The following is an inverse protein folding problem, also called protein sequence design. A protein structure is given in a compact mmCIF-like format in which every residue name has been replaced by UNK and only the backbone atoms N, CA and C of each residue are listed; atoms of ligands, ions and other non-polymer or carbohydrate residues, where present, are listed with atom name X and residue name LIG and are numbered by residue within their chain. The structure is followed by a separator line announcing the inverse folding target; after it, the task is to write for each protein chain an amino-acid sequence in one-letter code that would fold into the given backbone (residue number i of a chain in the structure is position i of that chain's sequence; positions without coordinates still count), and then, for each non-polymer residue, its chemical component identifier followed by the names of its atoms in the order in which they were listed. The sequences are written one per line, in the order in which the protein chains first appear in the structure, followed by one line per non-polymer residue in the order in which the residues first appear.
data_IF_436698442524
#
_entry.id   IF_436698442524
#
_cell.length_a   1.000
_cell.length_b   1.000
_cell.length_c   1.000
_cell.angle_alpha   90.00
_cell.angle_beta   90.00
_cell.angle_gamma   90.00
#
_symmetry.space_group_name_H-M   'P 1'
#
loop_
_entity.id
_entity.type
_entity.pdbx_description
1 polymer ?
#
# COMPACT_ATOMS: atom_id res chain seq x y z
N UNK A 1 -17.55 15.07 13.56
CA UNK A 1 -16.93 13.73 14.03
C UNK A 1 -15.87 13.07 12.43
N UNK A 2 -16.31 13.73 11.33
CA UNK A 2 -15.43 13.48 10.02
C UNK A 2 -14.22 14.31 10.12
N UNK A 3 -14.27 15.30 10.50
CA UNK A 3 -13.37 16.39 10.82
C UNK A 3 -12.28 15.88 12.02
N UNK A 4 -12.54 15.51 13.07
CA UNK A 4 -12.01 15.11 13.68
C UNK A 4 -11.42 13.55 13.87
N UNK A 5 -12.37 12.78 13.21
CA UNK A 5 -11.56 11.44 12.73
C UNK A 5 -10.34 11.55 11.86
N UNK A 6 -10.43 12.40 10.56
CA UNK A 6 -9.30 13.19 9.91
C UNK A 6 -7.96 13.61 10.86
N UNK A 7 -8.35 14.79 11.36
CA UNK A 7 -6.87 15.07 11.93
C UNK A 7 -6.28 13.79 12.97
N UNK A 8 -7.10 13.11 13.28
CA UNK A 8 -6.59 11.80 14.45
C UNK A 8 -5.73 11.16 13.18
N UNK A 9 -6.28 10.54 12.51
CA UNK A 9 -5.61 9.63 11.34
C UNK A 9 -4.26 10.37 10.75
N UNK A 10 -4.46 11.70 10.42
CA UNK A 10 -3.14 12.51 10.54
C UNK A 10 -2.01 12.82 11.00
N UNK A 11 -2.29 13.09 12.63
CA UNK A 11 -1.74 12.67 13.48
C UNK A 11 -1.06 11.54 13.81
N UNK A 12 -1.95 10.42 13.54
CA UNK A 12 -1.31 9.18 14.01
C UNK A 12 -0.22 8.56 12.76
N UNK A 13 -0.32 9.01 11.75
CA UNK A 13 0.10 8.72 10.50
C UNK A 13 1.77 9.38 10.69
N UNK A 14 1.30 10.98 11.10
CA UNK A 14 2.83 11.59 11.25
C UNK A 14 3.75 10.95 12.55
N UNK A 15 2.92 10.53 13.65
CA UNK A 15 3.74 10.10 14.54
C UNK A 15 4.01 8.52 14.27
N UNK A 16 3.29 7.70 13.89
CA UNK A 16 3.65 6.73 13.41
C UNK A 16 4.73 6.56 12.55
N UNK A 17 4.71 7.06 11.54
CA UNK A 17 5.56 7.03 10.45
C UNK A 17 6.83 7.85 11.10
N UNK A 18 7.32 8.88 11.73
CA UNK A 18 8.20 9.30 12.14
C UNK A 18 9.04 7.82 13.33
N UNK A 19 8.26 7.34 14.23
CA UNK A 19 8.71 6.24 14.65
C UNK A 19 9.20 5.09 14.09
N UNK A 20 8.07 4.89 12.65
CA UNK A 20 8.63 3.92 12.17
C UNK A 20 9.99 4.14 11.87
N UNK A 21 10.29 5.08 10.93
CA UNK A 21 11.68 5.67 10.06
C UNK A 21 12.48 5.40 11.01
N UNK A 22 12.47 6.25 12.47
CA UNK A 22 13.69 6.46 13.94
C UNK A 22 14.09 5.12 13.76
N UNK A 23 13.00 4.08 14.08
CA UNK A 23 13.52 2.34 14.48
C UNK A 23 13.61 1.49 13.68
N UNK A 24 13.73 1.79 11.85
CA UNK A 24 13.57 1.02 10.77
C UNK A 24 14.73 0.49 11.18
N UNK A 25 15.90 1.22 11.68
CA UNK A 25 17.81 0.40 11.16
C UNK A 25 17.70 0.33 9.59
N UNK A 26 18.27 -1.24 9.37
CA UNK A 26 17.82 -1.66 8.20
C UNK A 26 16.87 -2.35 7.73
N UNK A 27 16.05 -2.47 8.56
CA UNK A 27 14.56 -2.83 7.76
C UNK A 27 13.97 -2.03 6.61
N UNK A 28 14.02 -2.64 5.62
CA UNK A 28 13.28 -1.69 4.50
C UNK A 28 11.72 -1.74 4.47
N UNK A 29 11.27 -2.80 5.41
CA UNK A 29 9.83 -3.02 5.00
C UNK A 29 8.89 -1.54 6.34
N UNK A 30 9.74 -1.51 7.04
CA UNK A 30 9.55 -0.79 8.43
C UNK A 30 9.92 1.19 7.62
N UNK A 31 10.92 1.07 6.79
CA UNK A 31 10.93 2.43 6.00
C UNK A 31 10.01 2.66 5.24
N UNK A 32 9.60 1.48 4.24
CA UNK A 32 8.40 1.67 3.10
C UNK A 32 7.32 2.27 3.91
N UNK A 33 6.80 1.05 5.18
CA UNK A 33 5.61 1.72 5.70
C UNK A 33 5.73 3.11 6.06
N UNK A 34 6.75 3.34 7.06
CA UNK A 34 6.33 4.76 7.65
C UNK A 34 6.59 5.39 6.51
N UNK A 35 7.16 5.93 5.18
CA UNK A 35 7.36 7.07 4.40
C UNK A 35 5.68 6.94 3.84
N UNK A 36 5.33 5.38 3.45
CA UNK A 36 3.69 5.33 3.09
C UNK A 36 2.94 6.01 3.62
N UNK A 37 3.31 5.99 5.22
CA UNK A 37 2.01 6.86 6.22
C UNK A 37 2.25 8.27 6.31
N UNK A 38 4.00 8.70 6.35
CA UNK A 38 3.62 10.34 5.60
C UNK A 38 2.95 10.26 4.56
N UNK A 39 2.88 9.87 3.22
CA UNK A 39 2.51 10.09 2.25
C UNK A 39 0.95 10.27 2.49
N UNK A 40 0.70 9.49 3.02
CA UNK A 40 -0.98 9.20 3.12
C UNK A 40 -1.18 10.58 3.97
N UNK A 41 -0.73 11.07 5.36
CA UNK A 41 -1.01 12.22 6.00
C UNK A 41 -1.17 13.54 5.46
N UNK A 42 0.12 13.37 4.36
CA UNK A 42 0.11 14.74 3.48
C UNK A 42 -0.72 14.94 2.81
N UNK A 43 -1.30 13.81 2.08
CA UNK A 43 -2.72 13.67 0.93
C UNK A 43 -3.68 14.03 1.47
N UNK A 44 -3.83 13.43 2.78
CA UNK A 44 -4.65 13.32 3.71
C UNK A 44 -5.04 15.26 3.91
N UNK A 45 -4.23 15.61 4.83
CA UNK A 45 -4.10 16.78 4.90
C UNK A 45 -4.92 17.93 3.86
N UNK A 46 -3.89 17.62 2.85
CA UNK A 46 -4.51 18.30 1.18
C UNK A 46 -5.98 18.68 0.92
N UNK A 47 -6.43 16.95 1.20
CA UNK A 47 -7.79 17.25 0.83
C UNK A 47 -8.41 17.56 2.53
N UNK A 48 -7.95 17.15 3.43
CA UNK A 48 -9.25 17.91 4.84
C UNK A 48 -8.78 19.64 4.24
N UNK A 49 -8.10 20.20 4.30
CA UNK A 49 -7.57 21.36 3.88
C UNK A 49 -8.92 21.89 2.26
N UNK A 50 -8.97 21.21 1.39
CA UNK A 50 -9.72 20.80 0.28
C UNK A 50 -11.17 21.68 0.75
N UNK A 51 -11.75 20.82 1.24
CA UNK A 51 -13.07 20.26 1.31
C UNK A 51 -13.35 20.92 2.68
N UNK A 52 -12.78 22.08 3.75
CA UNK A 52 -13.18 23.26 4.85
C UNK A 52 -13.48 24.21 3.41
N UNK A 53 -12.44 24.44 2.40
CA UNK A 53 -12.92 25.59 1.89
C UNK A 53 -13.26 25.56 0.54
N UNK A 54 -14.01 24.86 0.19
CA UNK A 54 -15.19 24.15 -1.09
C UNK A 54 -15.57 22.77 -0.25
N UNK A 55 -16.87 23.46 -0.62
CA UNK A 55 -18.02 22.67 -0.56
C UNK A 55 -18.50 21.94 -1.25
N UNK A 56 -17.39 20.74 -1.53
CA UNK A 56 -17.64 19.43 -2.60
C UNK A 56 -19.02 18.72 -2.44
N UNK A 57 -20.16 18.96 -3.81
CA UNK A 57 -20.94 17.98 -3.76
C UNK A 57 -20.82 16.35 -3.49
N UNK A 58 -21.76 16.13 -3.23
CA UNK A 58 -21.78 13.95 -3.35
C UNK A 58 -21.62 13.80 -4.40
N UNK A 59 -20.53 13.09 -4.86
CA UNK A 59 -19.82 12.52 -6.01
C UNK A 59 -20.23 10.88 -5.79
N UNK A 60 -20.18 10.25 -6.71
CA UNK A 60 -20.03 9.00 -7.15
C UNK A 60 -18.65 8.71 -7.84
N UNK A 61 -18.35 7.45 -7.71
CA UNK A 61 -16.44 7.67 -7.97
C UNK A 61 -15.59 8.66 -8.59
N UNK A 62 -15.41 9.42 -7.36
CA UNK A 62 -14.87 10.44 -6.78
C UNK A 62 -12.82 10.60 -7.27
N UNK A 63 -12.67 11.68 -8.06
CA UNK A 63 -11.24 11.16 -8.54
C UNK A 63 -10.32 11.26 -7.18
N UNK A 64 -10.51 11.97 -6.51
CA UNK A 64 -9.54 12.31 -5.12
C UNK A 64 -9.58 11.10 -4.23
N UNK A 65 -10.27 10.55 -4.45
CA UNK A 65 -11.11 8.92 -3.37
C UNK A 65 -10.17 7.80 -3.98
N UNK A 66 -10.56 8.06 -5.40
CA UNK A 66 -9.48 6.88 -6.43
C UNK A 66 -7.92 7.13 -6.20
N UNK A 67 -7.61 8.32 -6.82
CA UNK A 67 -5.65 8.79 -6.74
C UNK A 67 -5.33 8.44 -4.92
N UNK A 68 -5.76 8.63 -4.20
CA UNK A 68 -6.02 8.61 -2.96
C UNK A 68 -5.71 7.12 -2.53
N UNK A 69 -6.99 6.40 -2.88
CA UNK A 69 -7.24 4.90 -2.67
C UNK A 69 -5.67 4.03 -3.63
N UNK A 70 -5.63 4.21 -4.76
CA UNK A 70 -4.67 3.70 -5.58
C UNK A 70 -3.36 4.05 -4.78
N UNK A 71 -2.62 4.91 -4.44
CA UNK A 71 -1.37 5.16 -3.69
C UNK A 71 -1.20 4.66 -2.27
N UNK A 72 -2.54 4.55 -1.59
CA UNK A 72 -2.89 4.38 -0.12
C UNK A 72 -2.36 2.13 -0.79
N UNK A 73 -3.24 1.81 -1.62
CA UNK A 73 -3.22 -0.07 -2.15
C UNK A 73 -2.07 -0.21 -2.76
N UNK A 74 -0.84 0.78 -3.60
CA UNK A 74 0.01 0.57 -4.00
C UNK A 74 1.13 0.92 -2.71
N UNK A 75 1.15 1.45 -2.06
CA UNK A 75 2.07 1.32 -0.76
C UNK A 75 1.94 -0.02 0.14
N UNK A 76 0.69 -0.81 0.42
CA UNK A 76 0.37 -1.51 1.23
C UNK A 76 1.26 -3.03 0.67
N UNK A 77 0.98 -2.82 -1.02
CA UNK A 77 1.20 -3.91 -1.71
C UNK A 77 2.73 -4.03 -1.42
N UNK A 78 3.66 -2.60 -1.41
CA UNK A 78 5.14 -2.76 -1.33
C UNK A 78 5.64 -2.74 -0.22
N UNK A 79 4.71 -3.06 0.92
CA UNK A 79 4.87 -3.42 2.00
C UNK A 79 4.61 -4.88 2.32
N UNK A 80 3.89 -4.91 1.93
CA UNK A 80 3.46 -7.00 1.56
C UNK A 80 4.62 -7.23 1.12
N UNK A 81 4.99 -6.80 -0.17
CA UNK A 81 6.25 -7.15 -0.79
C UNK A 81 7.22 -7.29 0.06
N UNK A 82 7.61 -6.15 0.50
CA UNK A 82 9.16 -6.53 0.97
C UNK A 82 9.15 -7.12 2.17
N UNK A 83 7.59 -7.57 3.05
CA UNK A 83 7.96 -8.80 4.22
C UNK A 83 8.24 -9.92 3.58
N UNK A 84 7.26 -10.29 2.71
CA UNK A 84 7.44 -11.63 2.41
C UNK A 84 8.81 -12.02 1.80
N UNK A 85 9.02 -10.89 0.85
CA UNK A 85 10.68 -11.02 0.05
C UNK A 85 11.37 -9.68 0.95
N UNK A 86 12.04 -10.09 1.43
CA UNK A 86 13.09 -9.18 2.20
C UNK A 86 14.02 -8.32 1.31
N UNK A 87 14.66 -7.11 0.69
CA UNK A 87 15.30 -6.73 -0.46
C UNK A 87 14.82 -6.71 -2.22
N UNK A 88 13.77 -7.31 -2.31
CA UNK A 88 13.12 -7.63 -3.56
C UNK A 88 12.93 -6.20 -4.28
N UNK A 89 12.50 -5.22 -3.20
CA UNK A 89 11.95 -3.88 -4.01
C UNK A 89 13.20 -3.17 -3.76
N UNK A 90 14.52 -2.75 -4.64
CA UNK A 90 15.39 -2.24 -4.50
C UNK A 90 14.84 -0.94 -5.26
N UNK A 91 15.31 -0.04 -5.13
CA UNK A 91 14.84 1.38 -5.51
C UNK A 91 14.52 1.84 -6.61
N UNK A 92 15.08 1.32 -7.59
CA UNK A 92 14.63 0.72 -9.04
C UNK A 92 12.90 0.16 -9.35
N UNK A 93 13.45 -0.91 -8.61
CA UNK A 93 11.66 -1.87 -8.83
C UNK A 93 10.69 -0.99 -8.18
N UNK A 94 11.02 -0.25 -6.80
CA UNK A 94 9.98 0.22 -6.01
C UNK A 94 9.39 1.50 -7.04
N UNK A 95 10.36 2.01 -7.64
CA UNK A 95 9.72 3.59 -8.28
C UNK A 95 9.18 2.77 -9.63
N UNK A 96 9.40 1.85 -10.22
CA UNK A 96 9.11 0.82 -11.25
C UNK A 96 7.90 0.40 -10.86
N UNK A 97 7.08 0.23 -9.97
CA UNK A 97 5.86 -0.53 -9.37
C UNK A 97 5.20 0.99 -8.78
N UNK A 98 5.63 2.11 -8.60
CA UNK A 98 4.52 2.75 -8.14
C UNK A 98 4.84 4.05 -8.99
N UNK A 99 5.54 3.64 -10.71
CA UNK A 99 5.18 4.68 -11.29
C UNK A 99 3.73 4.77 -12.12
N UNK A 100 2.90 3.81 -12.25
CA UNK A 100 1.98 3.88 -13.16
C UNK A 100 0.59 4.61 -12.29
N UNK A 101 0.82 4.38 -11.01
CA UNK A 101 -0.02 5.10 -10.46
C UNK A 101 0.47 6.76 -9.85
N UNK A 102 1.28 7.23 -10.05
CA UNK A 102 2.03 8.18 -10.07
C UNK A 102 1.20 8.88 -11.34
N UNK A 103 1.60 8.24 -13.01
CA UNK A 103 1.63 8.58 -14.12
C UNK A 103 -0.18 8.69 -14.27
N UNK A 104 -1.03 7.99 -13.80
CA UNK A 104 -2.33 7.83 -13.98
C UNK A 104 -2.87 9.33 -13.31
N UNK A 105 -2.44 9.51 -12.23
CA UNK A 105 -2.45 10.94 -11.61
C UNK A 105 -2.30 11.70 -12.03
N UNK A 106 -0.89 11.91 -12.56
CA UNK A 106 -0.81 12.90 -12.98
C UNK A 106 -1.67 13.11 -14.63
N UNK A 107 -1.50 11.88 -15.19
CA UNK A 107 -2.69 12.21 -16.83
C UNK A 107 -3.85 12.89 -16.17
N UNK A 108 -4.54 12.87 -15.27
CA UNK A 108 -5.64 13.12 -14.28
C UNK A 108 -5.24 14.56 -14.16
N UNK A 109 -4.33 14.99 -13.25
CA UNK A 109 -4.08 16.12 -13.09
C UNK A 109 -4.22 17.34 -14.38
N UNK A 110 -3.49 16.66 -15.31
CA UNK A 110 -3.33 17.35 -16.57
C UNK A 110 -4.03 17.45 -17.81
N UNK A 111 -5.20 16.67 -17.27
CA UNK A 111 -6.43 16.65 -18.09
C UNK A 111 -7.22 17.62 -17.83
N UNK A 112 -6.77 18.06 -16.09
CA UNK A 112 -7.97 18.97 -15.91
C UNK A 112 -7.36 20.61 -15.55
N UNK A 113 -6.42 20.21 -15.74
CA UNK A 113 -5.40 21.25 -16.04
C UNK A 113 -5.30 21.90 -17.57
N UNK A 114 -5.71 21.36 -18.48
CA UNK A 114 -5.45 21.46 -20.42
C UNK A 114 -6.98 22.32 -19.77
N UNK A 115 -8.24 22.64 -19.20
CA UNK A 115 -9.40 22.63 -19.18
C UNK A 115 -10.37 21.84 -19.93
N UNK A 116 -10.08 20.37 -19.32
CA UNK A 116 -10.82 19.17 -20.05
C UNK A 116 -12.17 19.63 -18.74
N UNK A 117 -13.27 18.71 -19.30
CA UNK A 117 -14.84 18.83 -19.12
C UNK A 117 -14.96 17.58 -17.75
N UNK A 118 -14.33 18.37 -16.44
CA UNK A 118 -15.19 16.95 -15.54
C UNK A 118 -16.53 17.39 -15.11
N UNK A 119 -17.38 16.08 -15.03
CA UNK A 119 -18.50 15.90 -14.91
C UNK A 119 -18.81 15.66 -13.43
N UNK A 120 -19.49 15.97 -12.25
CA UNK A 120 -19.88 15.63 -11.52
C UNK A 120 -21.25 14.08 -11.40
N UNK A 121 -20.26 12.54 -11.36
CA UNK A 121 -21.76 11.70 -11.53
C UNK A 121 -22.31 11.80 -10.13
N UNK A 122 -23.48 11.65 -9.90
CA UNK A 122 -24.49 10.73 -8.81
C UNK A 122 -24.63 9.63 -8.58
N UNK A 123 -24.44 9.19 -10.10
CA UNK A 123 -24.67 7.70 -10.05
C UNK A 123 -23.51 6.66 -10.76
N UNK A 124 -23.05 5.56 -10.47
CA UNK A 124 -22.53 4.40 -11.54
C UNK A 124 -22.90 4.58 -12.29
N UNK A 125 -24.15 4.94 -12.45
CA UNK A 125 -25.04 4.36 -13.81
C UNK A 125 -24.50 5.20 -14.73
N UNK A 126 -24.72 6.74 -14.52
CA UNK A 126 -24.20 7.88 -15.27
C UNK A 126 -22.75 7.70 -15.90
N UNK A 127 -21.82 7.47 -15.27
CA UNK A 127 -20.56 7.16 -15.37
C UNK A 127 -20.90 5.99 -16.23
N UNK A 128 -20.93 5.26 -16.94
CA UNK A 128 -20.85 4.42 -18.08
C UNK A 128 -22.34 4.88 -19.01
N UNK A 129 -23.01 5.52 -18.73
CA UNK A 129 -23.54 6.16 -19.86
C UNK A 129 -22.79 7.43 -21.01
N UNK A 130 -22.18 8.29 -19.92
CA UNK A 130 -20.93 9.36 -20.65
C UNK A 130 -19.80 8.98 -20.51
N UNK A 131 -19.23 7.80 -21.29
CA UNK A 131 -17.84 7.77 -21.44
C UNK A 131 -16.87 8.49 -22.70
N UNK A 132 -16.66 9.55 -21.68
CA UNK A 132 -15.50 11.24 -22.19
C UNK A 132 -13.72 10.39 -21.53
N UNK A 133 -13.37 11.72 -21.88
CA UNK A 133 -12.05 11.17 -21.74
C UNK A 133 -11.38 10.98 -19.79
N UNK A 134 -12.60 11.88 -19.58
CA UNK A 134 -12.83 12.08 -18.10
C UNK A 134 -13.28 10.53 -17.20
N UNK A 135 -13.91 10.09 -18.07
CA UNK A 135 -14.40 8.25 -17.48
C UNK A 135 -13.20 7.53 -17.58
N UNK A 136 -12.73 7.69 -18.80
CA UNK A 136 -11.62 6.98 -19.23
C UNK A 136 -10.31 6.71 -18.27
N UNK A 137 -10.26 8.44 -17.86
CA UNK A 137 -8.64 8.35 -16.87
C UNK A 137 -9.45 7.65 -15.81
N UNK A 138 -10.21 8.31 -15.12
CA UNK A 138 -11.04 7.29 -13.89
C UNK A 138 -10.75 6.15 -13.50
N UNK A 139 -11.26 5.14 -14.90
CA UNK A 139 -11.38 4.38 -14.86
C UNK A 139 -9.91 3.35 -14.72
N UNK A 140 -8.88 4.17 -16.10
CA UNK A 140 -7.59 3.40 -15.92
C UNK A 140 -7.06 3.81 -14.43
N UNK A 141 -7.27 4.74 -13.59
CA UNK A 141 -7.04 4.76 -11.82
C UNK A 141 -7.33 3.73 -11.23
N UNK A 142 -9.03 3.66 -11.65
CA UNK A 142 -9.79 2.26 -10.87
C UNK A 142 -9.36 0.90 -11.04
N UNK A 143 -8.89 0.39 -12.16
CA UNK A 143 -8.44 -0.43 -12.70
C UNK A 143 -6.76 -1.29 -12.29
N UNK A 144 -5.92 0.01 -11.57
CA UNK A 144 -5.18 -0.04 -11.40
C UNK A 144 -4.98 0.13 -9.76
N UNK A 145 -5.79 0.50 -9.17
CA UNK A 145 -6.34 0.52 -7.72
C UNK A 145 -6.80 -0.80 -7.73
N UNK A 146 -7.87 -1.63 -7.87
CA UNK A 146 -8.25 -2.86 -8.42
C UNK A 146 -7.10 -3.86 -8.20
N UNK A 147 -5.90 -3.56 -9.25
CA UNK A 147 -4.77 -4.54 -9.62
C UNK A 147 -3.84 -4.23 -7.93
N UNK A 148 -3.81 -3.47 -7.24
CA UNK A 148 -2.41 -3.19 -6.54
C UNK A 148 -3.39 -3.70 -5.16
N UNK A 149 -5.21 -3.72 -5.01
CA UNK A 149 -5.71 -4.13 -4.38
C UNK A 149 -6.07 -5.63 -3.80
N UNK A 150 -5.56 -6.44 -5.19
CA UNK A 150 -5.53 -7.94 -5.40
C UNK A 150 -4.22 -8.25 -5.13
N UNK A 151 -3.20 -7.42 -5.45
CA UNK A 151 -1.75 -8.44 -5.25
C UNK A 151 -1.06 -8.84 -4.00
N UNK A 152 -1.49 -7.77 -2.73
CA UNK A 152 -1.04 -8.16 -1.81
C UNK A 152 -2.13 -9.38 -1.19
N UNK A 153 -3.59 -9.28 -1.89
CA UNK A 153 -3.95 -10.59 -0.58
C UNK A 153 -3.63 -12.00 -1.79
N UNK A 154 -2.98 -11.66 -2.94
CA UNK A 154 -2.58 -12.93 -3.90
C UNK A 154 -1.42 -13.57 -3.28
N UNK A 155 -0.23 -12.28 -3.19
CA UNK A 155 0.84 -12.58 -2.83
C UNK A 155 0.97 -13.54 -1.29
N UNK A 156 0.07 -13.05 -0.45
CA UNK A 156 -0.02 -13.54 0.89
C UNK A 156 -0.33 -15.31 0.59
N UNK A 157 -1.56 -15.27 -0.24
CA UNK A 157 -2.17 -16.39 -0.48
C UNK A 157 -1.21 -17.14 -1.00
N UNK A 158 -0.61 -17.17 -1.92
CA UNK A 158 0.83 -17.81 -2.50
C UNK A 158 1.82 -18.62 -1.90
N UNK A 159 2.73 -17.24 -1.20
CA UNK A 159 3.72 -17.42 -0.73
C UNK A 159 3.83 -17.83 0.78
N UNK A 160 2.52 -17.45 1.64
CA UNK A 160 2.44 -17.89 2.88
C UNK A 160 3.03 -19.24 3.39
N UNK A 161 2.58 -20.16 2.71
CA UNK A 161 3.02 -21.59 2.84
C UNK A 161 4.67 -22.07 2.86
N UNK A 162 5.22 -21.39 1.27
CA UNK A 162 6.63 -21.31 1.48
C UNK A 162 7.34 -20.94 2.30
N UNK A 163 7.14 -19.76 2.48
CA UNK A 163 7.53 -18.72 3.54
C UNK A 163 7.38 -19.25 5.52
N UNK A 164 6.62 -20.15 5.33
CA UNK A 164 5.79 -20.90 6.63
C UNK A 164 7.29 -22.03 6.62
N UNK A 165 7.19 -22.91 5.76
CA UNK A 165 8.17 -24.28 5.28
C UNK A 165 9.99 -22.96 5.54
N UNK A 166 9.95 -22.20 4.94
CA UNK A 166 11.40 -21.68 4.94
C UNK A 166 12.03 -21.46 6.09
N UNK A 167 11.46 -20.73 7.04
CA UNK A 167 10.74 -20.42 8.80
C UNK A 167 11.10 -21.43 9.29
N UNK A 168 10.68 -22.79 9.23
CA UNK A 168 10.55 -23.83 9.82
C UNK A 168 12.46 -24.77 9.64
N UNK A 169 12.48 -24.41 8.81
CA UNK A 169 13.89 -25.09 8.12
C UNK A 169 15.10 -24.48 8.40
N UNK A 170 14.61 -22.91 9.07
CA UNK A 170 16.03 -22.03 8.69
C UNK A 170 16.01 -21.18 10.09
N UNK A 171 15.31 -21.28 10.94
CA UNK A 171 14.99 -20.52 12.47
C UNK A 171 14.69 -21.70 13.31
N UNK A 172 15.67 -21.15 14.53
CA UNK A 172 15.43 -22.06 15.62
C UNK A 172 14.50 -21.78 16.49
N UNK A 173 13.38 -20.87 16.64
CA UNK A 173 12.50 -20.21 17.17
C UNK A 173 11.72 -19.48 15.98
N UNK A 174 10.63 -20.60 15.52
CA UNK A 174 9.42 -20.05 14.76
C UNK A 174 8.31 -19.37 15.42
N UNK A 175 8.32 -19.44 16.27
CA UNK A 175 7.23 -18.76 17.04
C UNK A 175 7.42 -17.40 17.15
N UNK A 176 8.62 -16.92 17.48
CA UNK A 176 9.07 -15.11 17.22
C UNK A 176 9.19 -14.91 15.88
N UNK A 177 8.79 -15.41 14.85
CA UNK A 177 8.63 -14.93 13.87
C UNK A 177 6.82 -14.99 13.32
N UNK A 178 5.80 -14.73 14.11
CA UNK A 178 4.48 -15.09 14.31
C UNK A 178 3.85 -15.05 12.36
N UNK A 179 3.62 -15.38 12.58
CA UNK A 179 2.89 -15.99 10.66
C UNK A 179 1.58 -16.21 10.75
N UNK A 180 1.14 -16.36 11.73
CA UNK A 180 -0.50 -16.46 11.91
C UNK A 180 -1.56 -14.64 11.15
N UNK A 181 0.07 -13.76 11.59
CA UNK A 181 -0.26 -12.92 10.97
C UNK A 181 -0.17 -11.94 10.09
N UNK A 182 0.03 -12.68 9.31
CA UNK A 182 -0.19 -12.90 7.45
C UNK A 182 -1.21 -13.10 6.65
N UNK A 183 -2.07 -14.02 8.02
CA UNK A 183 -3.06 -14.73 7.54
C UNK A 183 -4.49 -12.96 7.82
N UNK A 184 -4.36 -13.00 8.84
CA UNK A 184 -4.99 -12.11 9.66
C UNK A 184 -4.75 -10.66 8.72
N UNK A 185 -3.73 -10.15 8.60
CA UNK A 185 -3.50 -9.23 7.28
C UNK A 185 -4.27 -9.19 6.06
N UNK A 186 -4.54 -10.58 5.68
CA UNK A 186 -5.14 -10.85 4.17
C UNK A 186 -6.48 -10.22 4.45
N UNK A 187 -7.37 -10.89 5.71
CA UNK A 187 -8.49 -10.63 6.26
C UNK A 187 -9.47 -9.00 6.05
N UNK A 188 -7.75 -8.11 7.00
CA UNK A 188 -7.64 -7.13 7.04
C UNK A 188 -7.89 -6.17 5.59
N UNK A 189 -7.21 -6.79 4.71
CA UNK A 189 -6.96 -5.94 3.52
C UNK A 189 -8.40 -6.31 2.53
N UNK A 190 -8.80 -7.34 3.06
CA UNK A 190 -9.99 -7.56 1.87
C UNK A 190 -11.28 -6.52 2.52
N UNK A 191 -11.48 -6.63 3.98
CA UNK A 191 -12.50 -6.03 4.87
C UNK A 191 -11.78 -4.35 4.24
N UNK A 192 -10.94 -4.09 4.97
CA UNK A 192 -10.71 -2.55 3.97
C UNK A 192 -11.09 -2.07 2.79
N UNK A 193 -10.59 -2.99 1.75
CA UNK A 193 -10.78 -3.04 0.16
C UNK A 193 -12.13 -2.71 0.06
N UNK A 194 -12.69 -4.10 0.44
CA UNK A 194 -14.60 -3.69 0.87
C UNK A 194 -15.59 -2.47 1.25
N UNK A 195 -14.90 -1.71 2.35
CA UNK A 195 -15.30 -0.48 2.39
C UNK A 195 -15.07 0.39 1.57
N UNK A 196 -13.97 0.36 1.42
CA UNK A 196 -13.26 1.81 0.24
C UNK A 196 -13.97 1.24 -0.89
N UNK A 197 -14.13 0.03 -1.81
CA UNK A 197 -14.84 0.18 -2.70
C UNK A 197 -16.92 0.89 -2.34
N UNK A 198 -17.32 0.20 -1.36
CA UNK A 198 -18.24 0.75 -1.16
C UNK A 198 -18.50 2.26 -0.99
N UNK A 199 -17.58 2.94 -0.31
CA UNK A 199 -17.31 4.41 -0.51
C UNK A 199 -17.13 5.00 -1.38
N UNK A 200 -16.63 4.36 -2.54
CA UNK A 200 -16.22 4.90 -3.77
C UNK A 200 -17.68 5.07 -4.73
N UNK A 201 -18.67 4.28 -4.74
CA UNK A 201 -19.83 3.80 -4.98
C UNK A 201 -21.18 5.12 -4.24
N UNK A 202 -20.82 5.04 -3.49
CA UNK A 202 -21.96 5.37 -2.30
C UNK A 202 -21.58 7.03 -2.07
N UNK A 203 -20.41 7.57 -1.40
CA UNK A 203 -19.54 8.59 -1.28
C UNK A 203 -20.80 9.37 0.09
N UNK A 204 -21.31 8.16 0.60
CA UNK A 204 -22.46 8.80 1.70
C UNK A 204 -21.14 9.31 2.91
N UNK A 205 -22.09 10.08 4.06
CA UNK A 205 -21.20 10.59 4.97
C UNK A 205 -20.88 9.72 5.53
N UNK A 206 -22.22 8.86 6.14
CA UNK A 206 -22.11 7.85 6.89
C UNK A 206 -20.67 6.77 6.45
N UNK A 207 -20.74 6.62 5.27
CA UNK A 207 -19.33 5.23 4.91
C UNK A 207 -18.42 6.28 4.99
N UNK A 208 -18.86 7.44 4.65
CA UNK A 208 -16.95 7.94 5.02
C UNK A 208 -16.44 8.19 6.29
N UNK A 209 -17.61 7.49 7.15
CA UNK A 209 -16.93 7.92 8.87
C UNK A 209 -16.74 6.25 8.84
N UNK A 210 -17.64 5.65 8.73
CA UNK A 210 -16.73 4.07 8.82
C UNK A 210 -15.27 3.99 8.03
N UNK A 211 -15.77 4.32 6.74
CA UNK A 211 -14.04 3.89 5.77
C UNK A 211 -12.96 4.44 6.70
N UNK A 212 -13.33 5.77 7.32
CA UNK A 212 -12.14 6.23 8.24
C UNK A 212 -11.81 5.65 9.33
N UNK A 213 -12.96 5.02 10.44
CA UNK A 213 -12.43 4.92 11.49
C UNK A 213 -11.85 3.42 10.73
N UNK A 214 -12.20 2.45 9.99
CA UNK A 214 -11.77 1.38 9.75
C UNK A 214 -10.58 1.47 9.30
N UNK A 215 -10.30 3.13 8.77
CA UNK A 215 -8.50 2.90 7.88
C UNK A 215 -7.49 3.42 9.13
N UNK A 216 -8.26 3.97 10.15
CA UNK A 216 -7.64 4.22 11.30
C UNK A 216 -6.56 2.83 12.03
N UNK A 217 -7.89 2.25 12.41
CA UNK A 217 -8.05 0.52 12.62
C UNK A 217 -6.90 0.13 11.95
N UNK A 218 -6.67 0.22 10.58
CA UNK A 218 -5.88 -0.21 9.99
C UNK A 218 -4.69 0.32 9.61
N UNK A 219 -4.50 1.18 9.78
CA UNK A 219 -3.10 1.76 10.04
C UNK A 219 -2.47 1.40 11.53
N UNK A 220 -3.01 1.94 12.42
CA UNK A 220 -2.87 1.20 13.89
C UNK A 220 -2.08 -0.38 14.13
N UNK A 221 -3.37 -1.02 13.11
CA UNK A 221 -2.76 -2.68 13.50
C UNK A 221 -1.24 -2.65 12.40
N UNK A 222 -1.15 -2.49 11.30
CA UNK A 222 -0.10 -2.45 10.08
C UNK A 222 1.10 -1.69 10.93
N UNK A 223 1.41 -0.53 11.53
CA UNK A 223 1.78 0.21 12.15
C UNK A 223 2.57 -0.57 13.38
N UNK A 224 1.65 -1.19 14.45
CA UNK A 224 1.89 -1.74 16.25
C UNK A 224 2.89 -3.60 15.07
N UNK A 225 2.19 -3.99 14.07
CA UNK A 225 3.26 -5.10 13.50
C UNK A 225 4.49 -4.53 13.39
N UNK A 226 4.53 -3.90 12.68
CA UNK A 226 5.56 -3.26 11.73
C UNK A 226 6.83 -3.11 13.04
N UNK A 227 6.37 -2.32 13.95
CA UNK A 227 7.00 -1.93 15.47
C UNK A 227 8.26 -2.84 15.70
N UNK A 228 7.26 -4.20 15.62
CA UNK A 228 7.79 -5.68 16.05
C UNK A 228 8.13 -6.54 14.98
N UNK A 229 8.13 -6.03 14.13
CA UNK A 229 8.96 -6.85 12.91
C UNK A 229 10.11 -6.95 12.78
N UNK A 230 10.41 -8.06 13.05
CA UNK A 230 11.94 -8.51 13.21
C UNK A 230 11.81 -9.13 11.56
N UNK A 231 12.62 -8.99 10.41
CA UNK A 231 13.43 -9.19 9.54
C UNK A 231 14.16 -10.07 9.16
N UNK A 232 13.90 -11.66 8.95
CA UNK A 232 14.99 -12.45 9.05
C UNK A 232 16.15 -11.82 7.70
N UNK A 233 16.91 -11.12 7.38
CA UNK A 233 17.86 -11.12 6.83
C UNK A 233 18.07 -11.85 5.96
N UNK A 234 17.85 -12.74 5.08
CA UNK A 234 18.30 -13.87 3.90
C UNK A 234 19.87 -13.62 3.17
N UNK A 235 20.58 -13.40 3.38
CA UNK A 235 21.91 -13.38 3.06
C UNK A 235 22.38 -14.27 1.36
N UNK A 236 21.57 -15.22 1.71
CA UNK A 236 21.45 -15.73 0.29
C UNK A 236 20.76 -16.85 0.05
N UNK A 237 20.20 -17.16 -1.34
CA UNK A 237 19.49 -18.28 -1.89
C UNK A 237 18.06 -18.19 -1.66
N UNK A 238 17.28 -17.52 -1.36
CA UNK A 238 15.89 -18.12 -2.00
C UNK A 238 15.75 -18.26 -3.22
N UNK A 239 16.09 -19.02 -3.90
CA UNK A 239 16.11 -19.66 -5.35
C UNK A 239 14.11 -20.01 -5.39
N UNK A 240 13.07 -19.51 -4.80
CA UNK A 240 11.59 -19.36 -5.33
C UNK A 240 11.77 -19.47 -6.96
N UNK A 241 10.64 -20.46 -7.93
CA UNK A 241 10.05 -20.15 -8.91
C UNK A 241 10.00 -18.59 -9.82
N UNK A 242 10.53 -17.81 -9.18
CA UNK A 242 10.93 -16.13 -9.87
C UNK A 242 11.56 -16.01 -9.98
N UNK A 243 12.74 -17.02 -9.94
CA UNK A 243 13.71 -16.13 -10.87
C UNK A 243 13.86 -16.53 -12.27
N UNK A 244 13.27 -14.90 -13.30
CA UNK A 244 13.86 -15.20 -14.53
C UNK A 244 15.00 -14.98 -14.31
N UNK A 245 15.82 -16.09 -15.09
CA UNK A 245 17.19 -16.44 -15.22
C UNK A 245 18.18 -14.90 -15.10
N UNK A 246 18.44 -15.38 -13.23
CA UNK A 246 19.91 -14.41 -13.61
C UNK A 246 20.71 -14.99 -14.16
N UNK A 247 21.34 -14.24 -15.26
CA UNK A 247 22.86 -14.50 -15.96
C UNK A 247 23.60 -14.60 -14.66
N UNK A 248 24.11 -15.81 -14.22
CA UNK A 248 25.32 -15.57 -13.50
C UNK A 248 26.53 -15.52 -14.60
N UNK A 249 26.80 -13.91 -13.81
CA UNK A 249 28.33 -13.33 -14.11
C UNK A 249 28.91 -14.04 -13.92
N UNK A 250 29.82 -15.23 -14.70
CA UNK A 250 30.86 -15.72 -14.32
C UNK A 250 32.08 -15.09 -13.99
N UNK A 251 32.02 -14.27 -12.91
CA UNK A 251 33.32 -13.94 -12.24
C UNK A 251 32.90 -14.08 -10.33
N UNK A 252 32.62 -14.66 -10.26
CA UNK A 252 32.60 -14.98 -8.60
C UNK A 252 33.53 -16.19 -8.08
N UNK A 253 34.30 -16.47 -8.73
CA UNK A 253 35.22 -17.69 -7.86
C UNK A 253 36.26 -16.79 -6.85
N UNK A 254 36.55 -16.53 -5.97
CA UNK A 254 36.68 -16.39 -4.67
C UNK A 254 36.18 -15.52 -3.44
N UNK A 255 34.86 -16.22 -2.64
CA UNK A 255 34.44 -15.71 -1.51
C UNK A 255 34.28 -16.53 -0.35
N UNK A 256 35.71 -17.00 0.16
CA UNK A 256 35.23 -18.23 1.12
C UNK A 256 34.64 -18.08 2.29
N UNK A 257 34.04 -19.02 2.44
CA UNK A 257 32.95 -18.79 4.01
C UNK A 257 33.39 -18.10 4.70
N UNK A 258 32.88 -17.12 5.76
CA UNK A 258 32.81 -16.45 6.56
C UNK A 258 31.38 -16.69 7.82
N UNK A 259 31.50 -17.21 9.03
CA UNK A 259 30.61 -17.70 10.05
C UNK A 259 29.17 -16.57 10.45
N UNK A 260 28.04 -16.79 10.64
CA UNK A 260 27.35 -16.42 10.88
C UNK A 260 27.45 -15.38 12.55
N UNK A 261 27.08 -14.07 12.03
CA UNK A 261 27.30 -13.12 13.13
C UNK A 261 25.57 -13.18 13.67
N UNK A 262 25.28 -13.09 14.54
CA UNK A 262 23.99 -12.73 15.17
C UNK A 262 24.00 -11.16 15.72
N UNK A 263 23.09 -10.11 14.79
CA UNK A 263 22.88 -8.96 15.77
C UNK A 263 21.75 -8.78 16.58
N UNK A 264 21.95 -8.63 17.99
CA UNK A 264 21.18 -8.75 18.59
C UNK A 264 20.16 -7.35 18.59
#
# INVERSE_FOLDING_TARGET
IQFLLSLQIIGFCIFGGATLLLRAGDNRAKRILGWGMFLWAFLAAIRLSVNLYLHKPKEAFHPDILIMGALVTATLACYVIEVLRPGFLTCKRFFLFISPVVFGGLAYLAYRLSGGEIHTYYSIREVFEYLNMDVLLRMTVFLLTLFYMILPVYLIARYSKDFNVFLAENVSDPEEYDLEWLRKTMIILIVLYGFYLVLLLTNTPLMYVIDKTVLLFVWYYFFYKALFLKVVVLEHSFKSGWDLPYQEDDNDDDIASEPFYEVA
#
